data_IF_305905736093
#
_entry.id   IF_305905736093
#
_cell.length_a   1.000
_cell.length_b   1.000
_cell.length_c   1.000
_cell.angle_alpha   90.00
_cell.angle_beta   90.00
_cell.angle_gamma   90.00
#
_symmetry.space_group_name_H-M   'P 1'
#
loop_
_entity.id
_entity.type
_entity.pdbx_description
1 polymer ?
#
# COMPACT_ATOMS: atom_id res chain seq x y z
N UNK A 1 -18.93 -76.51 -26.33
CA UNK A 1 -17.98 -75.43 -27.28
C UNK A 1 -18.55 -75.84 -29.15
N UNK A 2 -19.26 -75.42 -29.53
CA UNK A 2 -19.61 -76.03 -30.79
C UNK A 2 -18.72 -75.39 -32.21
N UNK A 3 -18.79 -76.46 -33.17
CA UNK A 3 -17.96 -76.28 -34.16
C UNK A 3 -17.20 -75.07 -34.80
N UNK A 4 -18.50 -74.34 -34.64
CA UNK A 4 -18.50 -73.06 -35.22
C UNK A 4 -17.76 -71.93 -34.60
N UNK A 5 -17.04 -72.31 -33.24
CA UNK A 5 -16.03 -71.42 -32.87
C UNK A 5 -14.89 -71.95 -32.71
N UNK A 6 -14.63 -73.03 -33.34
CA UNK A 6 -13.29 -73.72 -33.29
C UNK A 6 -12.66 -72.82 -35.27
N UNK A 7 -13.81 -73.37 -35.51
CA UNK A 7 -13.60 -72.99 -37.35
C UNK A 7 -13.51 -71.66 -37.67
N UNK A 8 -14.22 -70.70 -36.62
CA UNK A 8 -13.45 -69.37 -36.90
C UNK A 8 -12.43 -69.16 -36.23
N UNK A 9 -11.52 -69.69 -34.74
CA UNK A 9 -10.27 -69.78 -34.50
C UNK A 9 -9.36 -70.20 -35.16
N UNK A 10 -9.59 -71.11 -36.13
CA UNK A 10 -8.77 -71.86 -37.07
C UNK A 10 -8.80 -71.01 -38.40
N UNK A 11 -9.45 -70.37 -39.17
CA UNK A 11 -9.82 -69.37 -40.01
C UNK A 11 -8.94 -68.50 -39.97
N UNK A 12 -9.65 -67.79 -38.63
CA UNK A 12 -8.56 -66.89 -38.43
C UNK A 12 -7.03 -66.79 -38.02
N UNK A 13 -6.55 -68.17 -37.82
CA UNK A 13 -5.14 -68.62 -37.64
C UNK A 13 -4.73 -68.79 -38.77
N UNK A 14 -5.71 -69.32 -40.07
CA UNK A 14 -4.82 -69.88 -41.25
C UNK A 14 -4.63 -68.49 -42.02
N UNK A 15 -5.29 -67.39 -41.90
CA UNK A 15 -5.37 -66.19 -42.81
C UNK A 15 -4.42 -65.10 -41.87
N UNK A 16 -3.34 -64.90 -43.10
CA UNK A 16 -2.45 -63.71 -42.17
C UNK A 16 -3.16 -62.21 -42.13
N UNK A 17 -4.09 -62.43 -41.87
CA UNK A 17 -5.12 -61.47 -41.65
C UNK A 17 -5.09 -60.75 -40.04
N UNK A 18 -4.39 -61.33 -39.30
CA UNK A 18 -3.38 -61.05 -37.80
C UNK A 18 -3.42 -59.99 -37.59
N UNK A 19 -2.95 -59.51 -38.57
CA UNK A 19 -2.36 -58.49 -39.04
C UNK A 19 -3.29 -57.09 -39.50
N UNK A 20 -3.96 -57.55 -40.06
CA UNK A 20 -5.51 -56.68 -40.47
C UNK A 20 -6.39 -55.70 -39.39
N UNK A 21 -6.70 -57.12 -38.56
CA UNK A 21 -7.66 -56.88 -37.28
C UNK A 21 -6.49 -56.59 -35.95
N UNK A 22 -5.28 -56.82 -35.90
CA UNK A 22 -4.32 -55.82 -35.38
C UNK A 22 -3.99 -54.54 -36.02
N UNK A 23 -4.21 -54.25 -36.81
CA UNK A 23 -3.73 -52.36 -37.12
C UNK A 23 -5.22 -51.61 -36.85
N UNK A 24 -6.57 -52.70 -36.99
CA UNK A 24 -7.90 -52.22 -37.23
C UNK A 24 -8.16 -51.87 -35.61
N UNK A 25 -7.76 -52.51 -34.28
CA UNK A 25 -8.20 -52.44 -33.69
C UNK A 25 -6.73 -51.56 -32.77
N UNK A 26 -5.43 -51.50 -33.07
CA UNK A 26 -4.41 -50.70 -33.32
C UNK A 26 -5.16 -48.64 -33.73
N UNK A 27 -5.73 -48.73 -34.73
CA UNK A 27 -6.41 -47.25 -35.38
C UNK A 27 -7.61 -47.21 -34.50
N UNK A 28 -8.32 -47.80 -33.86
CA UNK A 28 -9.65 -47.91 -32.52
C UNK A 28 -8.85 -47.19 -31.74
N UNK A 29 -7.61 -48.24 -30.66
CA UNK A 29 -7.34 -46.89 -29.63
C UNK A 29 -6.79 -45.41 -29.95
N UNK A 30 -6.25 -45.46 -30.88
CA UNK A 30 -5.53 -44.25 -31.26
C UNK A 30 -6.55 -43.03 -31.46
N UNK A 31 -7.54 -43.41 -32.33
CA UNK A 31 -8.77 -42.69 -32.44
C UNK A 31 -9.34 -42.49 -30.83
N UNK A 32 -9.59 -43.48 -30.08
CA UNK A 32 -9.79 -43.12 -28.30
C UNK A 32 -9.25 -42.32 -27.73
N UNK A 33 -7.82 -42.65 -27.89
CA UNK A 33 -6.69 -42.02 -27.21
C UNK A 33 -7.03 -40.41 -27.25
N UNK A 34 -7.26 -40.03 -28.79
CA UNK A 34 -7.16 -38.43 -29.64
C UNK A 34 -8.46 -37.97 -29.02
N UNK A 35 -9.43 -39.08 -28.82
CA UNK A 35 -10.46 -38.41 -28.22
C UNK A 35 -10.43 -38.29 -27.06
N UNK A 36 -9.93 -38.67 -25.84
CA UNK A 36 -9.52 -38.40 -24.70
C UNK A 36 -8.71 -37.41 -24.64
N UNK A 37 -7.59 -36.94 -25.33
CA UNK A 37 -6.68 -36.10 -25.14
C UNK A 37 -7.60 -34.88 -25.87
N UNK A 38 -8.37 -34.80 -26.80
CA UNK A 38 -9.15 -33.42 -27.39
C UNK A 38 -9.87 -33.60 -25.82
N UNK A 39 -10.60 -34.31 -25.47
CA UNK A 39 -11.71 -34.57 -24.15
C UNK A 39 -11.08 -33.50 -23.45
N UNK A 40 -9.64 -33.69 -22.58
CA UNK A 40 -8.96 -33.59 -21.56
C UNK A 40 -8.58 -32.10 -22.00
N UNK A 41 -7.77 -31.48 -23.14
CA UNK A 41 -7.69 -30.36 -23.83
C UNK A 41 -8.55 -29.46 -23.75
N UNK A 42 -10.08 -29.72 -24.40
CA UNK A 42 -11.32 -28.92 -23.99
C UNK A 42 -11.89 -28.54 -22.65
N UNK A 43 -11.24 -29.34 -21.95
CA UNK A 43 -11.57 -29.21 -20.20
C UNK A 43 -10.57 -28.66 -19.43
N UNK A 44 -9.35 -28.57 -20.01
CA UNK A 44 -8.38 -27.73 -19.55
C UNK A 44 -8.71 -26.66 -19.70
N UNK A 45 -8.97 -26.05 -21.26
CA UNK A 45 -8.96 -24.83 -21.45
C UNK A 45 -10.41 -24.14 -20.97
N UNK A 46 -11.48 -24.96 -20.39
CA UNK A 46 -12.48 -24.64 -20.06
C UNK A 46 -11.85 -23.48 -18.53
N UNK A 47 -11.63 -25.08 -17.89
CA UNK A 47 -10.70 -24.56 -16.26
C UNK A 47 -9.95 -23.26 -16.37
N UNK A 48 -8.76 -23.03 -17.25
CA UNK A 48 -8.30 -21.83 -17.21
C UNK A 48 -9.28 -20.65 -17.59
N UNK A 49 -10.13 -20.76 -18.60
CA UNK A 49 -11.50 -19.29 -18.73
C UNK A 49 -12.18 -19.42 -17.42
N UNK A 50 -12.49 -20.29 -16.80
CA UNK A 50 -13.00 -20.02 -15.31
C UNK A 50 -11.98 -19.54 -14.67
N UNK A 51 -10.91 -19.90 -14.25
CA UNK A 51 -9.83 -19.33 -13.13
C UNK A 51 -9.45 -17.75 -13.35
N UNK A 52 -9.35 -17.59 -15.36
CA UNK A 52 -9.23 -16.29 -15.72
C UNK A 52 -10.42 -15.23 -14.91
N UNK A 53 -11.52 -15.68 -15.35
CA UNK A 53 -12.70 -14.81 -15.14
C UNK A 53 -13.28 -14.86 -13.63
N UNK A 54 -12.18 -16.11 -12.71
CA UNK A 54 -12.51 -15.67 -11.00
C UNK A 54 -11.32 -14.08 -11.26
N UNK A 55 -10.00 -14.08 -11.53
CA UNK A 55 -9.24 -13.54 -11.08
C UNK A 55 -9.24 -12.46 -11.34
N UNK A 56 -10.04 -11.63 -12.42
CA UNK A 56 -10.43 -10.58 -12.94
C UNK A 56 -11.50 -10.25 -12.06
N UNK A 57 -12.75 -11.12 -12.10
CA UNK A 57 -13.49 -10.59 -10.69
C UNK A 57 -12.75 -9.94 -9.10
N UNK A 58 -11.87 -10.90 -8.85
CA UNK A 58 -11.40 -10.98 -8.01
C UNK A 58 -10.74 -9.46 -7.37
N UNK A 59 -10.03 -9.09 -8.55
CA UNK A 59 -9.30 -8.02 -8.77
C UNK A 59 -9.68 -6.61 -8.82
N UNK A 60 -11.18 -7.04 -9.76
CA UNK A 60 -12.68 -5.88 -9.88
C UNK A 60 -12.99 -5.45 -8.25
N UNK A 61 -13.19 -6.63 -8.08
CA UNK A 61 -13.86 -6.38 -6.32
C UNK A 61 -12.56 -5.56 -5.28
N UNK A 62 -11.44 -5.76 -5.37
CA UNK A 62 -10.49 -5.14 -4.74
C UNK A 62 -10.36 -3.82 -5.43
N UNK A 63 -9.73 -3.59 -6.84
CA UNK A 63 -10.54 -1.77 -7.62
C UNK A 63 -11.33 -1.40 -6.38
N UNK A 64 -12.60 -1.59 -6.46
CA UNK A 64 -13.98 -1.02 -6.05
C UNK A 64 -13.47 -1.00 -4.28
N UNK A 65 -13.27 -1.73 -3.64
CA UNK A 65 -12.69 -1.39 -1.98
C UNK A 65 -11.76 -0.68 -1.97
N UNK A 66 -10.52 -0.13 -2.89
CA UNK A 66 -9.78 0.85 -2.69
C UNK A 66 -9.97 2.31 -3.33
N UNK A 67 -11.06 1.75 -4.20
CA UNK A 67 -12.12 3.10 -4.13
C UNK A 67 -12.94 3.60 -3.46
N UNK A 68 -13.59 3.17 -2.81
CA UNK A 68 -14.64 3.17 -1.49
C UNK A 68 -14.25 3.44 -0.67
N UNK A 69 -12.92 3.49 -0.06
CA UNK A 69 -11.82 4.01 1.19
C UNK A 69 -11.13 5.17 0.84
N UNK A 70 -10.84 5.63 -0.10
CA UNK A 70 -10.27 6.91 -0.92
C UNK A 70 -10.88 7.94 0.10
N UNK A 71 -11.62 8.66 0.32
CA UNK A 71 -11.93 9.24 0.66
C UNK A 71 -11.58 9.66 2.49
N UNK A 72 -12.10 8.46 3.08
CA UNK A 72 -11.63 7.85 4.71
C UNK A 72 -10.14 7.92 4.28
N UNK A 73 -9.79 7.84 3.57
CA UNK A 73 -7.79 8.13 3.61
C UNK A 73 -7.63 9.22 3.80
N UNK A 74 -8.24 10.28 3.25
CA UNK A 74 -7.50 11.74 2.66
C UNK A 74 -8.28 12.80 3.99
N UNK A 75 -9.22 11.79 4.16
CA UNK A 75 -9.60 12.71 5.67
C UNK A 75 -8.82 12.21 6.39
N UNK A 76 -8.29 10.81 6.96
CA UNK A 76 -7.41 10.74 7.72
C UNK A 76 -5.89 11.15 7.92
N UNK A 77 -5.71 11.15 6.99
CA UNK A 77 -4.38 11.77 6.46
C UNK A 77 -4.44 13.08 6.84
N UNK A 78 -5.27 14.14 6.61
CA UNK A 78 -5.39 15.45 7.19
C UNK A 78 -5.55 15.82 8.29
N UNK A 79 -6.11 14.72 8.66
CA UNK A 79 -6.49 14.76 10.31
C UNK A 79 -4.97 14.22 11.42
N UNK A 80 -4.61 13.61 10.87
CA UNK A 80 -3.19 13.07 11.41
C UNK A 80 -2.17 14.05 11.14
N UNK A 81 -2.11 15.36 10.00
CA UNK A 81 -1.23 15.80 9.59
C UNK A 81 -1.76 17.47 10.83
N UNK A 82 -2.82 17.63 10.53
CA UNK A 82 -3.35 18.85 11.63
C UNK A 82 -3.10 18.53 12.82
N UNK A 83 -2.89 17.19 13.23
CA UNK A 83 -2.65 17.01 14.50
C UNK A 83 -1.29 16.88 15.09
N UNK A 84 -0.37 16.82 14.55
CA UNK A 84 1.15 16.97 14.29
C UNK A 84 1.33 18.22 14.14
N UNK A 85 1.03 19.39 13.62
CA UNK A 85 1.21 20.31 13.35
C UNK A 85 0.42 20.97 14.79
N UNK A 86 -0.72 20.78 15.10
CA UNK A 86 -0.70 21.74 16.51
C UNK A 86 -0.12 20.96 17.80
N UNK A 87 0.28 19.77 17.58
CA UNK A 87 1.29 19.27 18.35
C UNK A 87 2.75 19.76 18.83
N UNK A 88 3.18 20.53 17.82
CA UNK A 88 3.75 21.28 17.21
C UNK A 88 4.39 22.40 17.94
N UNK A 89 3.04 22.92 17.26
CA UNK A 89 2.54 24.17 18.14
C UNK A 89 2.45 24.68 19.48
N UNK A 90 1.85 23.58 20.47
CA UNK A 90 2.00 23.14 21.72
C UNK A 90 3.75 23.24 22.22
N UNK A 91 4.01 22.25 21.68
CA UNK A 91 5.83 22.14 22.19
C UNK A 91 6.63 23.28 22.18
N UNK A 92 6.47 23.50 20.39
CA UNK A 92 7.32 25.03 20.64
C UNK A 92 6.37 26.34 21.35
N UNK A 93 5.17 26.46 22.39
CA UNK A 93 5.11 27.29 23.20
C UNK A 93 4.24 28.22 22.19
N UNK A 94 3.89 28.09 21.03
CA UNK A 94 3.25 29.06 19.63
C UNK A 94 1.61 29.01 19.84
N UNK A 95 0.98 28.24 20.77
CA UNK A 95 -0.09 28.72 21.04
C UNK A 95 -0.67 29.49 22.38
N UNK A 96 -1.76 29.96 22.20
CA UNK A 96 -2.34 31.14 23.03
C UNK A 96 -3.70 30.09 23.99
N UNK A 97 -4.60 30.79 24.53
CA UNK A 97 -5.82 31.10 25.08
C UNK A 97 -6.46 30.98 24.39
N UNK A 98 -6.49 31.88 23.17
CA UNK A 98 -7.16 32.51 21.97
C UNK A 98 -7.40 31.17 21.16
N UNK A 99 -6.10 30.24 21.15
CA UNK A 99 -6.08 29.80 20.14
C UNK A 99 -6.86 28.17 20.58
N UNK A 100 -6.97 27.47 21.46
CA UNK A 100 -8.05 26.69 21.89
C UNK A 100 -8.93 27.12 22.29
N UNK A 101 -9.77 28.07 22.04
CA UNK A 101 -10.86 28.69 21.55
C UNK A 101 -11.46 28.37 20.56
N UNK A 102 -10.78 28.54 19.21
CA UNK A 102 -11.18 28.28 18.21
C UNK A 102 -10.80 26.90 17.72
N UNK A 103 -10.17 26.15 18.65
CA UNK A 103 -9.58 24.92 17.95
C UNK A 103 -9.81 23.77 18.93
N UNK A 104 -10.91 23.10 18.92
CA UNK A 104 -11.37 22.10 19.82
C UNK A 104 -9.82 20.68 20.05
N UNK A 105 -9.48 20.56 18.67
CA UNK A 105 -8.51 19.65 18.63
C UNK A 105 -7.42 19.83 19.61
N UNK A 106 -7.33 20.93 19.99
CA UNK A 106 -6.30 20.96 20.49
C UNK A 106 -5.97 20.78 22.07
N UNK A 107 -7.83 20.12 22.35
CA UNK A 107 -7.64 19.51 23.70
C UNK A 107 -7.77 18.34 23.84
N UNK A 108 -7.71 17.60 23.00
CA UNK A 108 -7.56 16.15 22.41
C UNK A 108 -6.43 15.36 21.38
N UNK A 109 -4.94 16.44 21.99
CA UNK A 109 -3.83 16.30 21.13
C UNK A 109 -3.13 14.73 21.98
N UNK A 110 -3.41 14.15 22.61
CA UNK A 110 -2.79 12.76 23.22
C UNK A 110 -3.60 11.87 22.69
N UNK A 111 -4.45 12.05 21.89
CA UNK A 111 -5.59 11.08 21.39
C UNK A 111 -5.14 10.33 20.05
N UNK A 112 -4.90 8.94 20.43
CA UNK A 112 -4.48 8.53 18.83
C UNK A 112 -5.43 8.53 17.78
N UNK A 113 -6.64 9.43 17.77
CA UNK A 113 -7.40 9.64 16.59
C UNK A 113 -7.86 8.20 15.82
N UNK A 114 -9.07 7.97 15.79
CA UNK A 114 -10.05 7.33 14.70
C UNK A 114 -9.98 5.90 14.73
N UNK A 115 -11.15 4.86 14.30
CA UNK A 115 -11.06 3.84 13.84
C UNK A 115 -10.69 3.74 12.84
N UNK A 116 -9.58 2.94 12.46
CA UNK A 116 -8.49 2.78 11.28
C UNK A 116 -9.20 1.38 10.55
N UNK A 117 -10.19 0.60 11.10
CA UNK A 117 -10.72 -0.70 11.15
C UNK A 117 -11.41 -0.72 9.58
N UNK A 118 -11.54 0.23 8.76
CA UNK A 118 -11.96 0.09 7.31
C UNK A 118 -10.84 0.15 6.31
N UNK A 119 -9.67 0.45 7.36
CA UNK A 119 -8.83 0.08 6.60
C UNK A 119 -8.17 -1.68 6.27
N UNK A 120 -9.05 -2.52 6.65
CA UNK A 120 -9.18 -3.99 6.91
C UNK A 120 -9.57 -4.30 5.31
N UNK A 121 -9.35 -4.37 4.24
CA UNK A 121 -10.20 -5.13 2.94
C UNK A 121 -10.51 -6.69 2.98
N UNK A 122 -11.56 -7.28 3.08
CA UNK A 122 -11.28 -8.78 2.84
C UNK A 122 -11.11 -9.02 2.02
N UNK A 123 -10.68 -8.61 0.51
CA UNK A 123 -10.54 -8.64 -0.91
C UNK A 123 -8.89 -8.82 -0.50
N UNK A 124 -7.97 -7.64 -0.18
CA UNK A 124 -6.63 -8.01 0.63
C UNK A 124 -6.48 -9.69 0.35
N UNK A 125 -7.17 -10.26 1.84
CA UNK A 125 -6.79 -11.26 2.55
C UNK A 125 -7.45 -12.71 0.95
N UNK A 126 -8.08 -12.37 0.49
CA UNK A 126 -8.82 -13.34 -0.49
C UNK A 126 -7.93 -13.46 -1.07
N UNK A 127 -7.20 -12.59 -1.81
CA UNK A 127 -6.16 -12.31 -2.61
C UNK A 127 -5.04 -13.02 -2.79
N UNK A 128 -4.41 -12.72 -1.05
CA UNK A 128 -3.18 -12.97 -0.67
C UNK A 128 -3.30 -14.89 -0.33
N UNK A 129 -4.65 -15.38 -0.13
CA UNK A 129 -4.63 -17.05 0.07
C UNK A 129 -4.70 -17.50 -1.36
N UNK A 130 -5.53 -16.52 -2.33
CA UNK A 130 -5.62 -17.42 -3.74
C UNK A 130 -4.30 -16.70 -4.70
N UNK A 131 -2.98 -16.09 -4.67
CA UNK A 131 -1.74 -15.81 -5.06
C UNK A 131 -1.71 -17.11 -6.02
N UNK A 132 -1.22 -18.17 -5.33
CA UNK A 132 -0.92 -19.29 -6.52
C UNK A 132 -1.76 -19.66 -7.47
N UNK A 133 -2.64 -19.08 -7.70
CA UNK A 133 -3.83 -19.28 -8.69
C UNK A 133 -3.63 -18.56 -9.55
N UNK A 134 -3.18 -17.29 -9.12
CA UNK A 134 -3.07 -16.22 -10.62
C UNK A 134 -1.42 -16.52 -11.16
N UNK A 135 -1.74 -16.03 -12.59
CA UNK A 135 -1.21 -15.89 -13.46
C UNK A 135 0.53 -15.23 -13.16
N UNK A 136 1.15 -15.32 -13.34
CA UNK A 136 2.69 -14.55 -13.06
C UNK A 136 2.54 -12.95 -13.69
N UNK A 137 1.66 -12.44 -14.67
CA UNK A 137 1.05 -11.35 -14.97
C UNK A 137 0.76 -10.53 -13.81
N UNK A 138 0.13 -10.86 -12.60
CA UNK A 138 -0.11 -10.29 -11.37
C UNK A 138 1.14 -10.12 -10.38
N UNK A 139 2.25 -10.45 -10.70
CA UNK A 139 3.13 -10.54 -9.51
C UNK A 139 3.60 -9.25 -9.16
N UNK A 140 3.43 -8.22 -9.63
CA UNK A 140 3.84 -6.96 -9.38
C UNK A 140 2.54 -6.59 -8.68
N UNK A 141 1.15 -7.12 -8.53
CA UNK A 141 -0.19 -6.67 -8.18
C UNK A 141 0.46 -7.14 -6.48
N UNK A 142 0.63 -8.52 -6.60
CA UNK A 142 1.10 -9.24 -5.28
C UNK A 142 2.29 -8.78 -4.59
N UNK A 143 2.80 -8.09 -5.14
CA UNK A 143 4.10 -7.78 -4.21
C UNK A 143 3.51 -6.40 -3.29
N UNK A 144 2.60 -5.32 -4.29
CA UNK A 144 2.12 -4.33 -3.76
C UNK A 144 1.61 -4.53 -2.34
N UNK A 145 0.02 -5.63 -2.79
CA UNK A 145 -0.58 -6.39 -1.57
C UNK A 145 -0.31 -6.80 -0.41
N UNK A 146 1.31 -7.24 -0.73
CA UNK A 146 1.88 -7.87 0.29
C UNK A 146 2.17 -6.36 1.30
N UNK A 147 2.96 -6.22 0.51
CA UNK A 147 3.75 -4.66 1.11
C UNK A 147 2.59 -3.66 1.88
N UNK A 148 1.43 -4.07 1.35
CA UNK A 148 0.50 -3.28 1.97
C UNK A 148 -0.41 -3.79 3.36
N UNK A 149 -0.42 -4.70 3.73
CA UNK A 149 -1.02 -5.92 4.38
C UNK A 149 0.62 -5.38 5.35
N UNK A 150 1.41 -5.27 5.31
CA UNK A 150 2.78 -5.44 6.09
C UNK A 150 2.29 -4.13 6.83
N UNK A 151 2.26 -3.51 5.84
CA UNK A 151 2.24 -1.85 6.84
C UNK A 151 0.68 -1.72 7.35
N UNK A 152 0.31 -2.64 6.85
CA UNK A 152 -1.35 -2.08 8.09
C UNK A 152 -0.76 -3.09 9.07
N UNK A 153 -0.19 -4.21 9.23
CA UNK A 153 -0.03 -4.27 10.20
C UNK A 153 1.14 -4.12 11.16
N UNK A 154 1.58 -3.30 10.99
CA UNK A 154 2.96 -2.39 11.30
C UNK A 154 2.06 -0.81 11.70
N UNK A 155 0.87 -0.28 11.10
CA UNK A 155 0.40 0.45 11.70
C UNK A 155 -0.80 -0.22 12.72
N UNK A 156 -1.23 -1.27 12.75
CA UNK A 156 -2.10 -1.93 14.16
C UNK A 156 -0.99 -1.71 15.56
N UNK A 157 0.67 -2.40 15.35
CA UNK A 157 1.12 -2.03 16.49
C UNK A 157 1.53 -0.72 16.70
N UNK A 158 1.96 0.23 16.08
CA UNK A 158 1.75 1.40 16.10
C UNK A 158 0.86 2.22 17.03
N UNK A 159 -0.56 1.83 16.87
CA UNK A 159 -1.90 2.60 17.14
C UNK A 159 -2.12 2.31 18.74
N UNK A 160 -1.41 0.80 19.05
CA UNK A 160 -1.14 -0.19 20.05
C UNK A 160 -0.72 1.13 21.43
N UNK A 161 0.74 1.24 20.81
CA UNK A 161 1.94 2.07 21.65
C UNK A 161 1.30 2.95 22.05
N UNK A 162 0.53 3.70 20.92
CA UNK A 162 -0.03 5.15 21.25
C UNK A 162 -1.39 5.44 22.31
N UNK A 163 -2.42 4.27 22.00
CA UNK A 163 -3.52 3.73 23.18
C UNK A 163 -2.95 4.08 24.53
N UNK A 164 -1.71 2.69 24.69
CA UNK A 164 -1.19 2.80 26.12
C UNK A 164 -0.76 4.29 26.43
N UNK A 165 -0.12 5.05 25.46
CA UNK A 165 0.76 6.26 26.43
C UNK A 165 -0.88 7.09 26.12
N UNK A 166 -1.62 7.25 25.52
CA UNK A 166 -2.52 7.93 26.04
C UNK A 166 -3.29 7.47 27.13
N UNK A 167 -3.72 6.11 26.94
CA UNK A 167 -4.32 5.68 28.60
C UNK A 167 -3.95 6.21 29.66
N UNK A 168 -2.19 6.01 29.82
CA UNK A 168 -1.61 6.15 30.93
C UNK A 168 -1.49 7.89 31.17
N UNK A 169 -1.35 8.87 30.56
CA UNK A 169 -1.41 10.29 30.92
C UNK A 169 -3.04 10.01 31.56
N UNK A 170 -4.23 9.64 30.77
CA UNK A 170 -5.63 10.04 31.20
C UNK A 170 -5.14 9.37 32.45
N UNK A 171 -5.09 8.50 32.91
CA UNK A 171 -4.71 7.79 34.26
C UNK A 171 -4.00 8.93 35.46
N UNK A 172 -2.69 9.31 34.94
CA UNK A 172 -1.71 10.15 35.64
C UNK A 172 -2.85 11.97 35.96
N UNK A 173 -3.73 12.24 35.11
CA UNK A 173 -4.87 13.09 34.63
C UNK A 173 -5.57 13.20 36.12
N UNK A 174 -6.10 11.82 35.78
CA UNK A 174 -7.38 11.78 36.47
C UNK A 174 -6.67 11.67 38.63
N UNK A 175 -5.36 10.91 38.75
CA UNK A 175 -4.57 11.07 39.87
C UNK A 175 -4.21 12.21 40.12
N UNK A 176 -3.82 13.46 39.72
CA UNK A 176 -3.02 14.22 40.19
C UNK A 176 -3.49 15.45 39.74
N UNK A 177 -4.70 15.57 39.39
CA UNK A 177 -5.85 16.70 38.90
C UNK A 177 -7.36 16.74 39.42
N UNK A 178 -7.56 17.53 40.51
CA UNK A 178 -9.18 17.11 40.96
C UNK A 178 -10.25 17.39 39.95
N UNK A 179 -9.71 18.96 39.44
CA UNK A 179 -10.55 19.33 38.20
C UNK A 179 -10.83 18.37 36.67
N UNK A 180 -10.18 17.26 37.06
CA UNK A 180 -10.36 16.20 35.51
C UNK A 180 -12.11 15.91 35.35
N UNK A 181 -12.80 15.39 35.99
CA UNK A 181 -13.68 15.03 35.92
C UNK A 181 -14.79 16.49 36.05
N UNK A 182 -14.20 17.36 36.19
CA UNK A 182 -14.89 18.74 35.98
C UNK A 182 -15.72 19.23 34.86
N UNK A 183 -16.50 19.92 34.60
CA UNK A 183 -17.07 20.02 33.50
C UNK A 183 -17.91 21.94 33.71
N UNK A 184 -16.97 22.32 34.87
CA UNK A 184 -17.65 23.49 35.26
C UNK A 184 -16.68 24.88 33.94
N UNK A 185 -16.52 25.67 34.69
CA UNK A 185 -15.51 27.11 33.71
C UNK A 185 -14.42 26.89 34.70
N UNK A 186 -14.50 26.76 35.58
CA UNK A 186 -12.78 26.85 36.38
C UNK A 186 -12.64 25.55 36.33
N UNK A 187 -12.58 24.45 36.20
CA UNK A 187 -11.78 23.10 35.91
C UNK A 187 -11.74 23.45 34.51
N UNK A 188 -12.17 24.24 33.88
CA UNK A 188 -12.05 24.38 32.26
C UNK A 188 -10.41 25.66 32.40
N UNK A 189 -10.83 26.41 33.21
CA UNK A 189 -9.92 27.33 32.67
C UNK A 189 -8.53 26.75 33.66
N UNK A 190 -8.38 25.33 34.47
CA UNK A 190 -7.43 25.29 36.03
C UNK A 190 -6.76 24.28 34.33
N UNK A 191 -7.64 23.47 33.26
CA UNK A 191 -6.99 22.47 32.60
C UNK A 191 -6.66 23.46 31.57
N UNK A 192 -7.03 24.36 31.26
CA UNK A 192 -6.76 25.07 29.89
C UNK A 192 -4.99 25.64 30.39
N UNK A 193 -4.23 26.42 31.86
CA UNK A 193 -3.83 27.30 32.29
C UNK A 193 -2.37 26.03 32.12
N UNK A 194 -2.93 24.19 32.59
CA UNK A 194 -1.97 23.35 32.81
C UNK A 194 -1.74 23.32 31.40
N UNK A 195 -2.36 22.87 30.39
CA UNK A 195 -1.68 22.92 28.70
C UNK A 195 -0.84 24.33 28.66
N UNK A 196 -1.48 25.44 28.76
CA UNK A 196 -0.34 26.51 28.16
C UNK A 196 0.88 26.79 28.88
N UNK A 197 0.94 26.25 30.02
CA UNK A 197 1.92 26.45 31.47
C UNK A 197 2.95 25.28 31.19
N UNK A 198 2.47 24.03 31.79
CA UNK A 198 3.22 22.81 32.09
C UNK A 198 4.26 22.44 31.81
N UNK A 199 5.31 22.55 31.73
CA UNK A 199 6.20 22.15 31.41
C UNK A 199 6.25 20.32 30.94
N UNK A 200 5.79 19.81 31.96
CA UNK A 200 5.98 17.86 31.63
C UNK A 200 4.47 18.14 31.11
N UNK A 201 3.77 18.22 30.92
CA UNK A 201 2.48 18.14 29.62
C UNK A 201 3.42 18.62 28.16
N UNK A 202 4.06 19.70 28.07
CA UNK A 202 4.94 19.49 26.73
C UNK A 202 5.90 18.15 26.76
N UNK A 203 6.87 17.80 27.79
CA UNK A 203 7.41 16.35 27.67
C UNK A 203 6.85 15.32 27.21
N UNK A 204 5.51 15.44 27.91
CA UNK A 204 4.89 14.02 27.99
C UNK A 204 4.22 14.43 26.42
N UNK A 205 4.05 15.55 25.26
CA UNK A 205 3.35 15.65 24.61
C UNK A 205 4.04 15.43 23.45
N UNK A 206 5.31 15.77 23.85
CA UNK A 206 6.63 15.62 22.78
C UNK A 206 6.78 14.29 22.56
N UNK A 207 6.53 13.35 23.85
CA UNK A 207 7.24 11.68 23.57
C UNK A 207 5.96 11.05 22.74
N UNK A 208 4.37 11.58 22.84
CA UNK A 208 3.88 11.25 22.35
C UNK A 208 3.63 11.49 20.91
N UNK A 209 4.03 12.85 20.20
CA UNK A 209 4.33 13.01 19.27
C UNK A 209 5.04 12.12 18.03
N UNK A 210 6.95 11.95 19.12
CA UNK A 210 7.48 11.07 18.54
C UNK A 210 6.92 9.54 17.91
N UNK A 211 6.07 8.91 18.74
CA UNK A 211 5.06 8.43 18.54
C UNK A 211 4.46 8.22 17.38
N UNK A 212 3.34 9.27 17.38
CA UNK A 212 2.23 9.39 16.88
C UNK A 212 2.79 9.25 15.06
N UNK A 213 4.15 10.04 14.83
CA UNK A 213 5.41 10.19 13.96
C UNK A 213 5.15 8.70 12.99
N UNK A 214 5.07 7.67 13.78
CA UNK A 214 4.85 6.61 13.13
C UNK A 214 4.08 6.21 12.30
N UNK A 215 2.70 7.03 12.71
CA UNK A 215 1.39 6.29 12.39
C UNK A 215 0.92 7.54 11.16
N UNK A 216 1.63 8.72 11.18
CA UNK A 216 1.98 9.18 9.76
C UNK A 216 2.56 8.46 8.47
N UNK A 217 3.54 8.23 9.17
CA UNK A 217 4.57 7.07 8.20
C UNK A 217 3.68 5.78 7.43
N UNK A 218 3.24 5.43 8.17
CA UNK A 218 2.10 4.28 7.58
C UNK A 218 0.76 4.18 6.67
N UNK A 219 0.40 5.70 7.22
CA UNK A 219 -0.87 6.68 6.32
C UNK A 219 -0.26 6.11 5.41
N UNK A 220 0.95 6.95 5.18
CA UNK A 220 0.99 8.02 3.89
C UNK A 220 1.58 6.77 2.89
N UNK A 221 2.47 5.40 3.52
CA UNK A 221 2.87 4.08 2.48
C UNK A 221 1.26 3.37 2.10
N UNK A 222 0.36 3.33 2.71
CA UNK A 222 -0.81 2.96 2.55
C UNK A 222 -1.45 3.43 1.47
N UNK A 223 -1.36 5.19 1.67
CA UNK A 223 -1.83 5.78 0.87
C UNK A 223 -0.89 5.75 -0.79
N UNK A 224 0.14 5.91 -0.35
CA UNK A 224 1.09 5.25 -1.72
C UNK A 224 1.00 3.89 -2.01
N UNK A 225 0.84 3.10 -1.53
CA UNK A 225 0.44 1.50 -1.97
C UNK A 225 -0.46 1.42 -2.38
N UNK A 226 -1.95 2.42 -2.58
CA UNK A 226 -3.68 1.72 -2.83
C UNK A 226 -3.22 2.50 -3.87
N UNK A 227 -2.28 3.56 -4.38
CA UNK A 227 -2.88 4.24 -5.45
C UNK A 227 -1.27 3.18 -6.33
N UNK A 228 -0.72 2.93 -6.24
CA UNK A 228 0.51 1.61 -6.60
C UNK A 228 -0.69 0.66 -7.29
N UNK A 229 -1.19 0.01 -6.52
CA UNK A 229 -2.45 -1.30 -6.54
C UNK A 229 -3.52 -0.34 -7.86
N UNK A 230 -3.61 0.44 -7.81
CA UNK A 230 -4.98 0.91 -8.47
C UNK A 230 -4.11 1.28 -10.08
N UNK A 231 -3.03 1.82 -10.10
CA UNK A 231 -2.21 2.31 -11.34
C UNK A 231 -1.71 0.56 -11.76
N UNK A 232 -1.25 -0.56 -10.69
CA UNK A 232 -1.11 -1.57 -11.65
C UNK A 232 -2.22 -2.53 -12.31
N UNK A 233 -3.51 -2.17 -11.59
CA UNK A 233 -5.09 -2.66 -12.00
C UNK A 233 -5.11 -2.33 -13.55
N UNK A 234 -5.03 -0.74 -13.82
CA UNK A 234 -5.25 -0.24 -14.56
C UNK A 234 -4.36 -0.50 -16.05
N UNK A 235 -3.28 -1.48 -15.78
CA UNK A 235 -2.48 -1.80 -16.57
C UNK A 235 -2.83 -2.83 -16.92
N UNK A 236 -2.73 -3.85 -15.90
CA UNK A 236 -3.31 -4.96 -16.07
C UNK A 236 -4.82 -4.98 -17.00
N UNK A 237 -5.66 -4.46 -17.08
CA UNK A 237 -6.91 -4.13 -17.26
C UNK A 237 -6.57 -3.88 -19.12
N UNK A 238 -4.98 -3.08 -19.54
CA UNK A 238 -4.99 -2.45 -20.50
C UNK A 238 -5.65 -1.34 -20.84
N UNK A 239 -6.43 -0.53 -19.39
CA UNK A 239 -6.39 0.86 -19.36
C UNK A 239 -5.60 1.78 -18.74
N UNK A 240 -4.30 1.67 -18.86
CA UNK A 240 -3.38 2.80 -18.51
C UNK A 240 -3.97 3.91 -18.92
N UNK A 241 -3.88 5.29 -17.67
CA UNK A 241 -4.14 6.38 -17.89
C UNK A 241 -3.09 6.75 -19.11
N UNK A 242 -3.98 7.90 -20.16
CA UNK A 242 -3.01 8.33 -20.81
C UNK A 242 -1.92 9.75 -20.48
N UNK A 243 -2.66 10.35 -18.75
CA UNK A 243 -1.74 11.24 -18.12
C UNK A 243 -1.67 10.16 -16.65
N UNK A 244 -0.48 9.87 -16.51
CA UNK A 244 -0.69 9.03 -14.72
C UNK A 244 -0.36 10.18 -13.90
N UNK A 245 0.08 11.30 -14.30
CA UNK A 245 0.22 12.40 -13.34
C UNK A 245 -0.99 12.93 -12.99
N UNK A 246 -2.00 13.29 -13.51
CA UNK A 246 -3.44 13.81 -13.73
C UNK A 246 -4.20 12.33 -12.62
N UNK A 247 -4.14 11.34 -12.95
CA UNK A 247 -4.40 10.22 -12.63
C UNK A 247 -4.53 10.28 -10.79
N UNK A 248 -3.03 10.39 -10.90
CA UNK A 248 -2.30 9.95 -9.19
C UNK A 248 -3.23 11.46 -8.58
N UNK A 249 -3.07 12.74 -8.81
CA UNK A 249 -3.60 14.00 -8.70
C UNK A 249 -5.39 13.44 -8.19
N UNK A 250 -5.77 12.82 -9.27
CA UNK A 250 -7.13 12.78 -9.03
C UNK A 250 -7.47 11.47 -7.58
N UNK A 251 -6.44 10.78 -7.16
CA UNK A 251 -6.37 9.48 -6.03
C UNK A 251 -5.79 10.47 -4.62
N UNK A 252 -5.89 12.00 -4.72
CA UNK A 252 -5.14 12.69 -3.97
C UNK A 252 -3.55 12.49 -3.28
N UNK A 253 -3.03 12.34 -4.22
CA UNK A 253 -1.27 12.51 -4.16
C UNK A 253 -1.27 13.75 -4.47
N UNK A 254 -0.29 14.10 -3.85
CA UNK A 254 0.43 15.58 -4.26
C UNK A 254 1.98 15.30 -5.49
N UNK A 255 2.18 15.89 -6.44
CA UNK A 255 3.35 15.52 -7.25
C UNK A 255 5.24 16.50 -6.36
N UNK A 256 5.55 15.46 -6.47
CA UNK A 256 6.79 15.64 -5.95
C UNK A 256 6.99 17.52 -6.55
N UNK A 257 7.74 18.46 -5.75
CA UNK A 257 7.98 19.99 -6.50
C UNK A 257 9.53 19.89 -6.99
N UNK A 258 9.23 19.80 -8.14
CA UNK A 258 10.71 19.87 -9.07
C UNK A 258 11.36 21.08 -8.70
N UNK A 259 12.61 20.94 -8.49
CA UNK A 259 13.61 22.31 -8.18
C UNK A 259 15.17 22.06 -8.41
N UNK A 260 15.88 22.74 -9.28
CA UNK A 260 17.04 22.93 -9.51
C UNK A 260 18.31 22.27 -8.80
N UNK A 261 19.01 21.25 -9.52
CA UNK A 261 19.69 20.28 -9.00
C UNK A 261 20.75 21.20 -7.66
N UNK A 262 21.07 22.25 -8.10
CA UNK A 262 21.57 23.04 -6.86
C UNK A 262 20.78 23.25 -5.71
N UNK A 263 19.30 23.80 -5.91
CA UNK A 263 18.29 24.51 -4.92
C UNK A 263 17.95 22.90 -3.42
N UNK A 264 18.23 21.74 -3.89
CA UNK A 264 18.43 21.06 -2.60
C UNK A 264 18.91 21.63 -1.32
N UNK A 265 17.44 21.63 -0.29
CA UNK A 265 18.13 21.82 1.08
C UNK A 265 19.31 20.84 1.86
N UNK A 266 20.96 21.80 1.77
CA UNK A 266 21.35 20.63 2.77
C UNK A 266 21.09 20.86 3.77
N UNK A 267 20.77 22.62 4.13
CA UNK A 267 20.71 22.92 5.87
C UNK A 267 19.94 22.63 6.07
N UNK A 268 19.25 21.33 6.60
CA UNK A 268 17.64 20.85 6.93
C UNK A 268 17.24 20.67 8.56
N UNK A 269 16.49 21.45 9.41
CA UNK A 269 16.29 20.82 10.64
C UNK A 269 15.06 20.23 10.11
N UNK A 270 15.10 19.27 11.45
CA UNK A 270 14.25 17.73 11.25
C UNK A 270 12.94 18.43 12.03
N UNK A 271 11.73 18.70 10.78
CA UNK A 271 10.66 19.28 11.66
C UNK A 271 9.44 18.22 11.68
N UNK A 272 9.53 17.08 10.81
CA UNK A 272 8.56 16.25 11.79
C UNK A 272 9.01 14.90 12.03
N UNK A 273 8.70 14.12 12.79
CA UNK A 273 8.76 13.24 13.55
C UNK A 273 9.44 12.00 12.96
N UNK A 274 9.17 11.86 11.69
CA UNK A 274 9.04 10.28 10.97
C UNK A 274 9.31 11.11 9.64
N UNK A 275 9.45 9.89 8.60
CA UNK A 275 9.31 9.50 7.21
C UNK A 275 8.17 9.76 6.81
N UNK A 276 7.90 10.22 5.47
CA UNK A 276 6.63 9.82 5.17
C UNK A 276 7.07 8.91 3.90
N UNK A 277 6.06 8.44 2.36
CA UNK A 277 6.35 7.64 1.66
C UNK A 277 5.60 7.64 0.55
N UNK A 278 6.33 7.94 -0.56
CA UNK A 278 6.07 8.26 -2.01
C UNK A 278 6.01 7.43 -2.77
N UNK A 279 4.90 7.77 -3.57
CA UNK A 279 4.71 6.39 -4.82
C UNK A 279 5.83 7.24 -5.61
N UNK A 280 6.45 6.34 -6.67
CA UNK A 280 7.46 6.30 -7.69
C UNK A 280 6.66 5.66 -8.90
N UNK A 281 6.55 6.10 -10.18
CA UNK A 281 5.98 4.95 -10.88
C UNK A 281 6.94 5.49 -12.29
N UNK A 282 7.80 4.59 -12.82
CA UNK A 282 8.94 4.67 -14.06
C UNK A 282 7.44 3.90 -15.67
N UNK A 283 6.86 4.94 -16.25
CA UNK A 283 6.79 4.64 -17.33
C UNK A 283 7.31 4.25 -18.32
N UNK A 284 8.76 5.29 -18.42
CA UNK A 284 9.80 5.15 -19.51
C UNK A 284 10.02 3.49 -19.64
N UNK A 285 11.02 2.81 -20.87
CA UNK A 285 11.15 1.83 -21.43
C UNK A 285 12.61 1.34 -20.54
N UNK A 286 13.12 2.34 -19.78
CA UNK A 286 14.47 2.18 -19.28
C UNK A 286 14.27 2.04 -17.93
N UNK A 287 15.24 1.03 -17.22
CA UNK A 287 15.64 1.56 -15.87
C UNK A 287 16.19 2.98 -15.72
N UNK A 288 15.38 3.47 -13.85
CA UNK A 288 16.16 5.04 -13.75
C UNK A 288 16.17 5.07 -12.91
N UNK A 289 17.62 5.36 -12.33
CA UNK A 289 18.12 5.68 -11.28
C UNK A 289 17.97 6.73 -10.30
N UNK A 290 17.24 6.85 -9.55
CA UNK A 290 16.76 7.88 -8.15
C UNK A 290 17.39 7.88 -7.11
N UNK A 291 18.02 8.83 -6.60
CA UNK A 291 19.03 9.41 -5.24
C UNK A 291 18.11 10.14 -4.24
N UNK A 292 18.45 9.54 -3.17
CA UNK A 292 17.43 9.68 -2.07
C UNK A 292 18.45 10.43 -1.23
N UNK A 293 17.90 12.11 -0.49
CA UNK A 293 19.07 11.99 0.34
C UNK A 293 18.65 11.89 1.48
N UNK A 294 20.05 11.43 2.47
CA UNK A 294 19.87 10.85 3.72
C UNK A 294 19.87 12.66 4.47
N UNK A 295 18.68 11.74 5.80
CA UNK A 295 18.61 13.16 6.80
C UNK A 295 20.00 13.47 7.68
N UNK A 296 21.07 12.79 7.77
CA UNK A 296 21.94 13.28 8.28
C UNK A 296 23.06 13.67 7.69
N UNK A 297 23.51 13.37 6.22
CA UNK A 297 24.38 13.77 5.83
C UNK A 297 24.19 13.92 4.15
N UNK A 298 25.24 14.93 3.87
CA UNK A 298 25.15 15.18 2.00
C UNK A 298 25.05 13.93 1.38
N UNK A 299 25.00 12.94 1.90
CA UNK A 299 25.18 11.51 1.38
C UNK A 299 23.94 11.09 0.76
N UNK A 300 23.64 10.24 -0.45
CA UNK A 300 22.68 9.85 -0.78
C UNK A 300 22.66 8.03 -1.48
N UNK A 301 21.18 7.61 -1.39
CA UNK A 301 21.13 6.49 -1.01
C UNK A 301 20.35 6.08 -2.57
N UNK A 302 21.17 4.96 -3.32
CA UNK A 302 20.34 4.80 -4.88
C UNK A 302 19.53 3.52 -4.57
N UNK A 303 18.60 4.03 -5.54
CA UNK A 303 17.44 3.01 -6.05
C UNK A 303 17.05 2.91 -7.25
N UNK A 304 16.89 2.09 -8.36
CA UNK A 304 16.85 1.63 -9.43
C UNK A 304 15.12 0.96 -9.28
N UNK A 305 14.69 1.95 -10.16
CA UNK A 305 13.16 2.04 -10.62
C UNK A 305 13.11 1.60 -11.79
N UNK A 306 12.46 -0.13 -11.94
CA UNK A 306 12.72 -0.63 -13.31
C UNK A 306 11.75 0.00 -14.29
N UNK A 307 11.66 -0.18 -15.72
CA UNK A 307 10.67 0.16 -16.53
C UNK A 307 9.36 -0.53 -16.33
N UNK A 308 8.49 0.28 -15.56
CA UNK A 308 7.37 -0.22 -16.28
C UNK A 308 6.75 -0.22 -14.47
N UNK A 309 7.38 0.03 -13.50
CA UNK A 309 7.50 -0.61 -12.50
C UNK A 309 7.26 0.78 -11.46
N UNK A 310 6.26 0.28 -9.56
CA UNK A 310 5.91 1.17 -9.15
C UNK A 310 7.18 0.59 -8.30
N UNK A 311 7.44 1.79 -7.00
CA UNK A 311 8.31 1.88 -6.05
C UNK A 311 7.79 2.99 -5.07
N UNK A 312 7.56 2.30 -3.52
CA UNK A 312 7.46 3.42 -2.66
C UNK A 312 8.62 2.86 -1.22
N UNK A 313 8.72 4.95 -1.56
CA UNK A 313 10.45 4.92 -1.10
C UNK A 313 9.85 6.22 0.04
N UNK A 314 10.56 5.63 1.44
CA UNK A 314 10.27 6.87 2.21
C UNK A 314 11.09 8.44 1.91
N UNK A 315 10.84 9.37 2.74
CA UNK A 315 11.56 10.16 2.65
C UNK A 315 10.77 11.64 3.89
N UNK A 316 12.06 12.46 4.41
CA UNK A 316 11.20 13.62 5.18
C UNK A 316 10.31 14.56 4.53
N UNK A 317 9.33 15.32 4.60
CA UNK A 317 8.64 16.49 3.78
C UNK A 317 10.00 17.66 4.15
N UNK A 318 9.86 18.12 3.04
CA UNK A 318 11.22 19.25 2.89
C UNK A 318 12.46 18.87 2.53
N UNK A 319 12.56 16.68 2.61
CA UNK A 319 14.00 16.66 1.72
C UNK A 319 13.65 16.04 0.52
N UNK A 320 14.66 15.69 -0.19
CA UNK A 320 14.65 15.62 -1.83
C UNK A 320 15.25 14.36 -2.08
N UNK A 321 14.75 14.08 -3.39
CA UNK A 321 15.16 13.02 -4.45
C UNK A 321 15.57 13.83 -5.85
N UNK A 322 16.15 12.60 -6.21
CA UNK A 322 17.04 13.56 -7.22
C UNK A 322 16.86 12.04 -8.28
N UNK A 323 16.52 12.53 -9.89
CA UNK A 323 16.90 11.77 -10.99
C UNK A 323 18.41 11.81 -11.47
N UNK A 324 18.99 11.14 -12.10
CA UNK A 324 20.27 10.61 -12.42
C UNK A 324 21.53 10.41 -11.05
N UNK A 325 22.81 10.70 -11.25
CA UNK A 325 23.56 11.03 -10.21
C UNK A 325 24.36 12.08 -9.81
N UNK A 326 24.69 12.36 -8.08
CA UNK A 326 25.46 13.32 -8.24
C UNK A 326 26.01 14.11 -9.28
N UNK A 327 26.76 13.55 -9.62
CA UNK A 327 28.04 13.81 -10.77
C UNK A 327 27.01 14.58 -11.81
N UNK A 328 25.63 13.73 -12.39
CA UNK A 328 24.89 13.90 -13.77
C UNK A 328 23.50 14.18 -13.10
N UNK A 329 23.04 15.06 -12.48
CA UNK A 329 21.60 15.19 -11.86
C UNK A 329 20.81 15.96 -13.61
N UNK A 330 19.71 14.71 -13.26
CA UNK A 330 18.59 15.69 -14.85
C UNK A 330 17.79 16.60 -14.03
N UNK A 331 17.48 16.05 -12.85
CA UNK A 331 16.28 16.59 -12.12
C UNK A 331 16.26 16.48 -10.64
N UNK A 332 15.63 17.31 -9.67
CA UNK A 332 15.94 17.24 -8.02
C UNK A 332 14.68 17.85 -7.85
N UNK A 333 14.07 17.05 -6.81
CA UNK A 333 12.60 17.07 -6.03
C UNK A 333 12.54 17.40 -4.94
N UNK A 334 11.48 18.17 -4.19
CA UNK A 334 11.35 18.39 -3.15
C UNK A 334 10.17 17.24 -2.50
N UNK A 335 9.79 16.51 -1.37
CA UNK A 335 9.08 16.08 -1.19
C UNK A 335 7.85 16.67 -0.26
N UNK A 336 6.84 16.52 -0.88
CA UNK A 336 5.93 17.39 0.62
C UNK A 336 5.28 16.37 1.52
N UNK A 337 4.11 16.58 2.12
CA UNK A 337 3.41 15.94 2.82
C UNK A 337 2.29 14.68 2.36
N UNK A 338 3.60 13.71 1.89
CA UNK A 338 2.84 12.73 0.76
C UNK A 338 2.76 13.03 0.08
N UNK A 339 3.01 11.97 -1.34
CA UNK A 339 3.02 12.21 -2.60
C UNK A 339 3.36 11.50 -3.87
N UNK A 340 3.85 11.69 -4.99
CA UNK A 340 3.94 10.41 -5.89
C UNK A 340 5.03 11.30 -6.83
N UNK A 341 5.66 11.09 -7.96
CA UNK A 341 6.58 10.82 -8.84
C UNK A 341 6.19 9.86 -10.09
N UNK A 342 6.05 10.74 -11.10
CA UNK A 342 5.69 10.26 -12.62
C UNK A 342 6.81 10.60 -13.17
N UNK A 343 7.75 9.51 -13.67
CA UNK A 343 8.96 9.38 -14.57
C UNK A 343 9.01 10.05 -15.68
N UNK A 344 9.64 10.64 -16.35
CA UNK A 344 9.46 11.13 -17.80
C UNK A 344 10.96 11.10 -18.19
#
# INVERSE_FOLDING_TARGET
MSRIFRNIRNALLKESQVKRYFLYSIGEIFLVVIGILIALYLNNLNSEKKAERENIRLVTDLEKGLMNNQFLMERFARRVYSQDSLMEAVIQNKVSQESYGRNRMLTELMTPGTQYTWLNDENIMTLLQKERDFSPTYNQLFKLIKSYKSKLDDLDYAVEEMNQLSNWNDQFMAENFDWFSGQGREDQLKRLEYYLSDPFYRNRLSLFRKKFGSQISHITALTALRAAMMGEIKKLKGEAPAEWTAYYQSLGLKPLIPVPCESLPRNWERQYPMFNYYLFYNPTPKDVILMRLRDHSDSWEEYVIKSGEFEILPQFPGRGFMLGTPDKCAQAFIAPQGGFLVIE
#
